data_IF_252305971654
#
_entry.id   IF_252305971654
#
_cell.length_a   1.000
_cell.length_b   1.000
_cell.length_c   1.000
_cell.angle_alpha   90.00
_cell.angle_beta   90.00
_cell.angle_gamma   90.00
#
_symmetry.space_group_name_H-M   'P 1'
#
loop_
_entity.id
_entity.type
_entity.pdbx_description
1 polymer ?
#
# COMPACT_ATOMS: atom_id res chain seq x y z
N UNK A 1 3.68 -9.40 -15.43
CA UNK A 1 3.84 -8.30 -14.86
C UNK A 1 3.51 -8.52 -13.24
N UNK A 2 4.94 -7.96 -12.70
CA UNK A 2 4.67 -8.11 -10.85
C UNK A 2 4.37 -7.39 -10.54
N UNK A 3 2.85 -7.70 -9.54
CA UNK A 3 2.44 -6.59 -8.83
C UNK A 3 3.29 -6.57 -7.45
N UNK A 4 3.65 -5.43 -6.89
CA UNK A 4 3.93 -5.41 -5.50
C UNK A 4 2.79 -4.41 -4.81
N UNK A 5 2.47 -5.02 -3.35
CA UNK A 5 1.48 -3.93 -2.78
C UNK A 5 2.54 -3.24 -1.54
N UNK A 6 2.14 -2.41 -1.25
CA UNK A 6 2.79 -1.58 -0.06
C UNK A 6 1.97 -1.14 0.70
N UNK A 7 2.16 -1.57 2.19
CA UNK A 7 0.82 -1.45 2.75
C UNK A 7 2.02 -0.23 4.07
N UNK A 8 1.56 0.75 4.38
CA UNK A 8 2.21 2.17 4.92
C UNK A 8 1.63 2.32 5.85
N UNK A 9 1.62 2.45 6.89
CA UNK A 9 1.10 2.65 8.16
C UNK A 9 1.56 4.18 8.87
N UNK A 10 0.38 4.80 8.39
CA UNK A 10 0.52 6.44 9.02
C UNK A 10 0.19 6.55 10.36
N UNK A 11 1.06 7.61 11.01
CA UNK A 11 0.90 7.95 12.15
C UNK A 11 -0.39 8.99 12.38
N UNK A 12 -0.51 9.84 11.38
CA UNK A 12 -1.28 10.94 11.05
C UNK A 12 -1.80 11.49 10.18
N UNK A 13 -2.56 11.77 9.75
CA UNK A 13 -3.32 12.00 8.18
C UNK A 13 -2.66 12.98 7.49
N UNK A 14 -1.79 13.98 8.04
CA UNK A 14 -0.89 15.44 7.90
C UNK A 14 0.41 14.70 7.66
N UNK A 15 0.59 13.14 8.19
CA UNK A 15 2.25 12.94 7.65
C UNK A 15 2.88 12.60 6.44
N UNK A 16 3.37 13.65 6.07
CA UNK A 16 3.84 13.95 4.46
C UNK A 16 5.50 13.32 4.78
N UNK A 17 5.93 13.68 5.31
CA UNK A 17 6.83 13.78 5.32
C UNK A 17 7.67 12.97 6.51
N UNK A 18 8.37 11.94 6.41
CA UNK A 18 9.70 11.56 7.82
C UNK A 18 9.44 10.22 8.35
N UNK A 19 9.30 8.87 7.72
CA UNK A 19 9.13 7.44 8.63
C UNK A 19 7.95 7.09 8.45
N UNK A 20 6.96 5.44 7.66
CA UNK A 20 5.96 5.33 8.39
C UNK A 20 6.30 4.82 9.40
N UNK A 21 5.39 4.31 10.34
CA UNK A 21 4.89 3.58 11.70
C UNK A 21 5.49 1.84 11.39
N UNK A 22 4.84 1.40 10.25
CA UNK A 22 4.96 0.28 9.31
C UNK A 22 4.92 0.08 8.00
N UNK A 23 5.60 -0.81 7.34
CA UNK A 23 5.46 -0.60 6.04
C UNK A 23 5.62 -2.61 6.00
N UNK A 24 4.56 -3.07 5.13
CA UNK A 24 4.34 -4.05 4.80
C UNK A 24 4.84 -3.92 3.01
N UNK A 25 5.49 -5.04 2.61
CA UNK A 25 5.35 -5.46 1.62
C UNK A 25 5.20 -6.90 0.95
N UNK A 26 4.04 -7.03 0.17
CA UNK A 26 4.01 -8.03 -0.40
C UNK A 26 3.78 -8.03 -2.37
N UNK A 27 3.61 -9.55 -2.69
CA UNK A 27 3.64 -9.90 -4.21
C UNK A 27 1.85 -10.33 -4.33
N UNK A 28 1.67 -9.77 -5.13
CA UNK A 28 0.31 -10.24 -5.50
C UNK A 28 -0.17 -10.00 -6.95
N UNK A 29 -1.42 -9.91 -7.01
CA UNK A 29 -1.68 -10.06 -8.61
C UNK A 29 -2.00 -8.63 -8.98
N UNK A 30 -2.10 -8.52 -10.32
CA UNK A 30 -2.51 -7.04 -10.71
C UNK A 30 -4.06 -6.47 -10.05
N UNK A 31 -5.25 -7.36 -10.24
CA UNK A 31 -6.43 -7.40 -9.54
C UNK A 31 -6.52 -7.28 -8.01
N UNK A 32 -5.44 -6.97 -7.05
CA UNK A 32 -5.05 -6.88 -5.86
C UNK A 32 -5.80 -5.26 -5.62
N UNK A 33 -5.73 -4.70 -6.15
CA UNK A 33 -5.86 -3.10 -5.95
C UNK A 33 -7.64 -2.99 -6.32
N UNK A 34 -8.43 -3.44 -6.57
CA UNK A 34 -9.76 -3.73 -6.42
C UNK A 34 -10.64 -4.15 -5.23
N UNK A 35 -9.27 -5.59 -4.85
CA UNK A 35 -9.70 -6.24 -3.58
C UNK A 35 -9.72 -5.41 -2.12
N UNK A 36 -8.37 -4.68 -2.12
CA UNK A 36 -8.48 -3.53 -0.98
C UNK A 36 -9.54 -3.51 -0.30
N UNK A 37 -9.39 -3.92 0.69
CA UNK A 37 -10.76 -3.44 1.62
C UNK A 37 -10.78 -2.26 2.19
N UNK A 38 -11.52 -1.49 2.26
CA UNK A 38 -11.67 -0.42 3.16
C UNK A 38 -10.91 0.02 4.71
N UNK A 39 -11.10 -1.28 5.38
CA UNK A 39 -10.72 -1.95 6.76
C UNK A 39 -9.79 -3.03 6.86
N UNK A 40 -8.76 -2.97 7.30
CA UNK A 40 -7.70 -4.17 7.20
C UNK A 40 -7.28 -4.39 8.59
N UNK A 41 -7.51 -5.91 8.88
CA UNK A 41 -7.16 -6.10 10.28
C UNK A 41 -5.84 -7.31 10.27
N UNK A 42 -5.01 -6.91 11.04
CA UNK A 42 -3.63 -7.39 11.05
C UNK A 42 -3.08 -7.11 12.09
N UNK A 43 -2.56 -8.85 12.86
CA UNK A 43 -1.95 -8.80 13.93
C UNK A 43 -2.85 -8.30 15.19
N UNK A 44 -4.11 -8.38 15.04
CA UNK A 44 -5.42 -7.86 16.40
C UNK A 44 -5.28 -6.33 16.09
N UNK A 45 -4.97 -6.07 15.25
CA UNK A 45 -5.06 -4.03 15.12
C UNK A 45 -6.06 -3.91 13.87
N UNK A 46 -6.85 -3.12 14.15
CA UNK A 46 -7.70 -2.40 12.92
C UNK A 46 -7.06 -1.25 12.20
N UNK A 47 -6.88 -1.42 10.77
CA UNK A 47 -5.97 -0.26 10.20
C UNK A 47 -7.31 0.09 9.21
N UNK A 48 -7.68 1.70 9.07
CA UNK A 48 -8.76 2.29 7.94
C UNK A 48 -7.85 2.54 6.89
N UNK A 49 -8.02 2.26 5.84
CA UNK A 49 -7.71 2.47 4.78
C UNK A 49 -8.11 3.94 4.24
N UNK A 50 -6.94 4.83 4.17
CA UNK A 50 -7.00 6.31 3.62
C UNK A 50 -7.08 6.44 2.24
N UNK A 51 -5.91 5.91 1.63
CA UNK A 51 -5.51 6.15 0.29
C UNK A 51 -4.86 4.86 -0.30
N UNK A 52 -5.29 4.79 -2.03
CA UNK A 52 -4.78 3.50 -2.21
C UNK A 52 -4.20 4.14 -3.68
N UNK A 53 -3.25 3.89 -4.01
CA UNK A 53 -2.14 4.48 -5.28
C UNK A 53 -1.65 3.55 -5.91
N UNK A 54 -2.11 3.56 -7.45
CA UNK A 54 -1.71 2.54 -8.50
C UNK A 54 -0.32 3.00 -9.18
N UNK A 55 0.96 3.01 -9.03
CA UNK A 55 2.17 3.46 -9.99
C UNK A 55 2.29 2.43 -10.83
N UNK A 56 2.00 2.56 -12.03
CA UNK A 56 2.94 1.31 -13.26
C UNK A 56 4.78 2.29 -13.32
N UNK A 57 5.64 1.28 -13.37
CA UNK A 57 6.85 1.71 -13.76
C UNK A 57 7.43 0.80 -15.12
N UNK A 58 6.81 1.53 -16.13
CA UNK A 58 7.53 0.99 -17.35
C UNK A 58 9.17 1.55 -17.83
N UNK A 59 9.92 0.58 -17.55
CA UNK A 59 11.16 1.13 -18.03
C UNK A 59 11.51 0.33 -19.41
N UNK A 60 11.41 1.39 -20.19
CA UNK A 60 11.12 1.10 -21.30
C UNK A 60 12.86 0.57 -22.02
N UNK A 61 14.01 0.87 -21.54
CA UNK A 61 15.03 0.31 -21.00
C UNK A 61 15.46 -1.55 -21.06
N UNK A 62 14.50 -1.61 -20.08
CA UNK A 62 14.74 -2.74 -19.25
C UNK A 62 13.77 -3.90 -19.71
N UNK A 63 12.73 -3.77 -20.71
CA UNK A 63 11.38 -4.06 -21.08
C UNK A 63 10.97 -4.66 -19.51
N UNK A 64 11.03 -4.78 -18.64
CA UNK A 64 10.21 -4.55 -17.50
C UNK A 64 9.20 -3.63 -17.07
N UNK A 65 7.86 -4.16 -16.50
CA UNK A 65 6.73 -3.86 -16.63
C UNK A 65 7.07 -4.43 -14.88
N UNK A 66 6.82 -3.62 -14.41
CA UNK A 66 6.46 -3.41 -12.35
C UNK A 66 5.16 -2.58 -12.49
N UNK A 67 4.52 -2.95 -11.37
CA UNK A 67 3.32 -2.03 -10.95
C UNK A 67 3.42 -2.25 -9.63
N UNK A 68 3.42 -1.34 -9.09
CA UNK A 68 3.55 -0.94 -7.43
C UNK A 68 2.32 -0.27 -6.92
N UNK A 69 1.44 -0.78 -6.46
CA UNK A 69 0.20 -0.10 -5.53
C UNK A 69 1.12 -0.25 -3.88
N UNK A 70 0.08 1.37 -3.72
CA UNK A 70 0.97 2.27 -2.27
C UNK A 70 -0.54 2.21 -1.67
N UNK A 71 -0.39 1.68 -0.57
CA UNK A 71 -2.15 1.78 0.08
C UNK A 71 -1.61 2.55 1.48
N UNK A 72 -2.15 3.31 1.59
CA UNK A 72 -1.61 4.60 2.94
C UNK A 72 -3.12 3.90 4.01
N UNK A 73 -2.71 3.42 4.86
CA UNK A 73 -3.74 3.22 6.10
C UNK A 73 -3.62 4.38 7.24
N UNK A 74 -3.99 4.28 8.36
CA UNK A 74 -3.99 4.63 10.22
C UNK A 74 -4.39 4.27 10.47
N UNK A 75 -3.73 3.76 11.58
CA UNK A 75 -4.44 2.32 12.95
C UNK A 75 -5.65 3.20 13.16
N UNK A 76 -6.86 2.51 13.75
CA UNK A 76 -7.69 2.90 14.67
C UNK A 76 -7.72 2.11 15.83
N UNK A 77 -6.93 3.21 16.68
CA UNK A 77 -7.23 3.08 17.97
C UNK A 77 -8.23 2.89 18.59
N UNK A 78 -8.83 2.12 19.32
CA UNK A 78 -9.77 1.65 20.14
C UNK A 78 -9.88 2.47 21.66
#
# INVERSE_FOLDING_TARGET
MKTTVKYVVLKSLDYQLGTPLFQEELEADSQYFDQIPAEISYQNHKFKVKSKELKRLQIVEEFEDSQTIIVKVLALSE
#
